data_IF_040468128923
#
_entry.id   IF_040468128923
#
_cell.length_a   1.000
_cell.length_b   1.000
_cell.length_c   1.000
_cell.angle_alpha   90.00
_cell.angle_beta   90.00
_cell.angle_gamma   90.00
#
_symmetry.space_group_name_H-M   'P 1'
#
loop_
_entity.id
_entity.type
_entity.pdbx_description
1 polymer ?
#
# COMPACT_ATOMS: atom_id res chain seq x y z
N UNK A 1 9.43 -12.78 32.74
CA UNK A 1 9.60 -13.04 31.73
C UNK A 1 8.54 -12.24 30.62
N UNK A 2 8.72 -10.90 30.32
CA UNK A 2 7.93 -9.88 29.72
C UNK A 2 7.86 -10.43 28.42
N UNK A 3 6.29 -11.27 28.12
CA UNK A 3 5.59 -10.70 26.34
C UNK A 3 5.33 -9.44 26.35
N UNK A 4 6.51 -9.07 25.61
CA UNK A 4 6.24 -7.78 24.38
C UNK A 4 5.08 -8.19 23.55
N UNK A 5 3.73 -8.17 24.08
CA UNK A 5 2.49 -8.46 22.87
C UNK A 5 3.40 -7.53 21.89
N UNK A 6 2.85 -8.22 20.56
CA UNK A 6 3.63 -7.60 19.78
C UNK A 6 2.45 -6.29 19.31
N UNK A 7 2.75 -5.20 19.55
CA UNK A 7 1.23 -4.25 18.51
C UNK A 7 1.45 -4.39 17.39
N UNK A 8 0.64 -5.62 16.92
CA UNK A 8 -0.12 -6.06 15.46
C UNK A 8 -0.27 -4.30 15.03
N UNK A 9 1.31 -4.26 14.45
CA UNK A 9 1.30 -3.28 13.10
C UNK A 9 0.88 -4.36 12.14
N UNK A 10 -0.13 -3.20 10.99
CA UNK A 10 -0.68 -3.85 9.98
C UNK A 10 0.30 -2.94 8.91
N UNK A 11 0.74 -3.77 8.27
CA UNK A 11 1.76 -3.39 6.70
C UNK A 11 1.16 -3.93 5.67
N UNK A 12 1.57 -2.37 4.74
CA UNK A 12 0.77 -2.90 3.35
C UNK A 12 2.09 -2.42 2.50
N UNK A 13 2.07 -3.29 1.63
CA UNK A 13 3.56 -3.04 0.49
C UNK A 13 3.04 -2.80 -0.96
N UNK A 14 2.76 -1.88 -1.42
CA UNK A 14 2.32 -1.88 -3.04
C UNK A 14 3.82 -1.45 -3.99
N UNK A 15 3.88 -2.54 -4.70
CA UNK A 15 4.84 -2.28 -6.00
C UNK A 15 3.44 -2.04 -7.03
N UNK A 16 4.13 -0.83 -7.45
CA UNK A 16 3.22 -0.02 -8.91
C UNK A 16 3.87 -0.05 -9.66
N UNK A 17 2.82 0.46 -10.99
CA UNK A 17 4.11 0.73 -11.97
C UNK A 17 2.74 1.79 -13.01
N UNK A 18 3.27 2.76 -13.40
CA UNK A 18 2.52 3.54 -14.92
C UNK A 18 3.00 3.11 -16.23
N UNK A 19 1.95 3.12 -17.06
CA UNK A 19 2.20 2.99 -18.49
C UNK A 19 3.13 3.64 -18.86
N UNK A 20 2.81 5.29 -18.49
CA UNK A 20 3.75 6.07 -19.43
C UNK A 20 4.02 7.72 -18.55
N UNK A 21 5.27 7.85 -19.00
CA UNK A 21 5.96 8.94 -17.90
C UNK A 21 5.39 10.41 -17.58
N UNK A 22 3.68 10.65 -18.14
CA UNK A 22 2.57 11.52 -18.19
C UNK A 22 2.57 11.63 -16.69
N UNK A 23 2.42 12.87 -16.15
CA UNK A 23 1.85 12.98 -14.82
C UNK A 23 0.94 12.20 -14.40
N UNK A 24 -0.19 12.50 -14.79
CA UNK A 24 -1.55 11.63 -14.97
C UNK A 24 -2.19 10.51 -15.61
N UNK A 25 -1.07 9.93 -16.16
CA UNK A 25 -0.92 8.42 -16.46
C UNK A 25 -1.67 7.49 -15.52
N UNK A 26 -2.68 6.72 -15.24
CA UNK A 26 -3.19 6.03 -14.59
C UNK A 26 -1.83 4.44 -14.12
N UNK A 27 -1.88 4.75 -12.31
CA UNK A 27 -0.84 3.90 -11.95
C UNK A 27 -1.55 2.28 -11.28
N UNK A 28 -1.25 1.30 -11.87
CA UNK A 28 -1.39 0.27 -11.56
C UNK A 28 -0.70 -0.63 -10.48
N UNK A 29 -1.59 -1.39 -9.79
CA UNK A 29 -0.83 -2.15 -8.94
C UNK A 29 -0.34 -3.17 -9.68
N UNK A 30 1.00 -3.74 -9.65
CA UNK A 30 2.03 -5.01 -10.11
C UNK A 30 1.43 -6.02 -9.27
N UNK A 31 1.88 -5.70 -7.82
CA UNK A 31 1.92 -6.55 -6.87
C UNK A 31 1.32 -5.75 -5.27
N UNK A 32 0.80 -6.47 -4.24
CA UNK A 32 0.41 -6.25 -3.24
C UNK A 32 0.64 -7.12 -2.09
N UNK A 33 1.55 -6.49 -1.01
CA UNK A 33 1.58 -7.23 0.21
C UNK A 33 1.11 -7.00 1.37
N UNK A 34 -0.11 -7.57 1.99
CA UNK A 34 -0.48 -7.18 3.53
C UNK A 34 0.14 -8.28 4.33
N UNK A 35 0.76 -7.25 5.34
CA UNK A 35 1.27 -8.02 6.44
C UNK A 35 0.43 -7.62 7.78
N UNK A 36 -0.36 -8.17 8.65
CA UNK A 36 -1.18 -8.24 9.37
C UNK A 36 -2.87 -8.73 9.05
N UNK A 37 -3.45 -8.34 10.56
CA UNK A 37 -4.63 -9.44 11.03
C UNK A 37 -6.19 -8.73 10.27
N UNK A 38 -6.10 -7.34 9.81
CA UNK A 38 -6.96 -7.80 8.42
C UNK A 38 -6.58 -6.88 7.58
N UNK A 39 -6.80 -6.65 6.20
CA UNK A 39 -6.88 -5.71 5.26
C UNK A 39 -7.96 -5.56 4.72
N UNK A 40 -8.24 -4.01 5.71
CA UNK A 40 -9.71 -3.52 5.11
C UNK A 40 -10.05 -3.13 3.48
N UNK A 41 -8.53 -3.13 2.52
CA UNK A 41 -8.49 -2.79 1.30
C UNK A 41 -8.32 -3.96 0.30
N UNK A 42 -8.04 -5.20 0.75
CA UNK A 42 -7.90 -6.08 -0.13
C UNK A 42 -8.85 -6.59 -1.18
N UNK A 43 -10.13 -6.02 -1.31
CA UNK A 43 -10.72 -6.13 -3.00
C UNK A 43 -9.64 -4.66 -4.02
N UNK A 44 -9.32 -4.00 -3.41
CA UNK A 44 -8.40 -2.50 -4.31
C UNK A 44 -6.77 -2.65 -4.09
N UNK A 45 -6.27 -4.26 -3.29
CA UNK A 45 -5.07 -4.20 -3.76
C UNK A 45 -4.67 -5.29 -4.33
N UNK A 46 -5.79 -5.70 -5.57
CA UNK A 46 -4.92 -7.01 -6.61
C UNK A 46 -4.01 -6.39 -7.67
N UNK A 47 -3.25 -7.14 -8.28
CA UNK A 47 -2.98 -6.86 -9.61
C UNK A 47 -3.61 -6.55 -10.45
N UNK A 48 -3.40 -5.65 -11.14
CA UNK A 48 -4.43 -4.24 -12.05
C UNK A 48 -4.86 -3.43 -11.24
N UNK A 49 -5.48 -3.29 -10.06
CA UNK A 49 -5.91 -2.60 -9.44
C UNK A 49 -5.52 -0.91 -9.62
N UNK A 50 -6.50 -0.14 -9.64
CA UNK A 50 -5.75 1.47 -9.09
C UNK A 50 -5.18 1.68 -8.22
N UNK A 51 -3.79 2.35 -8.21
CA UNK A 51 -3.07 2.41 -7.12
C UNK A 51 -3.85 3.11 -6.49
N UNK A 52 -4.16 4.80 -7.23
CA UNK A 52 -4.90 5.86 -6.00
C UNK A 52 -6.03 5.28 -5.72
N UNK A 53 -6.84 4.26 -6.22
CA UNK A 53 -7.66 3.64 -5.50
C UNK A 53 -7.15 3.06 -4.06
N UNK A 54 -6.94 2.26 -4.17
CA UNK A 54 -6.09 1.29 -2.73
C UNK A 54 -5.05 2.09 -1.84
N UNK A 55 -4.47 3.47 -2.25
CA UNK A 55 -4.03 4.38 -1.89
C UNK A 55 -4.84 5.58 -0.69
N UNK A 56 -6.38 5.65 -1.12
CA UNK A 56 -7.03 6.62 -0.65
C UNK A 56 -8.37 5.62 -0.09
N UNK A 57 -8.24 4.13 0.17
CA UNK A 57 -8.28 3.15 0.97
C UNK A 57 -7.81 3.02 1.96
N UNK A 58 -6.38 2.84 1.93
CA UNK A 58 -5.91 2.54 2.96
C UNK A 58 -5.88 4.16 4.13
N UNK A 59 -5.62 4.81 3.74
CA UNK A 59 -5.40 6.76 3.97
C UNK A 59 -7.23 6.32 5.03
N UNK A 60 -7.99 6.24 4.01
CA UNK A 60 -9.07 6.63 4.94
C UNK A 60 -9.46 4.90 6.31
N UNK A 61 -8.67 3.99 5.90
CA UNK A 61 -8.68 3.28 6.87
C UNK A 61 -7.45 3.20 8.34
N UNK A 62 -6.52 4.77 8.04
CA UNK A 62 -6.07 5.10 9.50
C UNK A 62 -4.44 4.48 9.10
N UNK A 63 -3.99 3.70 7.75
CA UNK A 63 -2.69 3.75 7.44
C UNK A 63 -2.03 4.76 7.30
N UNK A 64 -1.45 5.08 7.23
CA UNK A 64 -0.12 6.31 6.95
C UNK A 64 1.12 5.48 6.04
N UNK A 65 1.15 6.36 5.10
CA UNK A 65 2.26 5.93 4.08
C UNK A 65 3.72 6.62 4.87
N UNK A 66 4.78 5.50 4.94
CA UNK A 66 5.73 5.79 5.58
C UNK A 66 7.12 5.67 4.21
N UNK A 67 6.77 5.14 3.66
CA UNK A 67 7.84 5.17 1.97
C UNK A 67 6.98 5.44 0.77
N UNK A 68 7.60 5.71 0.27
CA UNK A 68 7.21 6.09 -1.71
C UNK A 68 8.50 6.56 -2.32
N UNK A 69 8.81 4.86 -2.92
CA UNK A 69 9.65 5.71 -3.77
C UNK A 69 9.40 5.09 -5.32
N UNK A 70 9.46 6.88 -6.09
CA UNK A 70 8.90 6.88 -7.26
C UNK A 70 9.75 6.69 -7.87
N UNK A 71 10.42 6.18 -9.13
CA UNK A 71 11.34 5.91 -10.19
C UNK A 71 11.04 6.00 -11.75
N UNK A 72 9.75 7.07 -11.62
CA UNK A 72 9.22 7.30 -12.96
C UNK A 72 8.44 6.67 -13.25
N UNK A 73 8.65 5.51 -13.91
CA UNK A 73 7.71 4.53 -14.55
C UNK A 73 7.45 3.75 -13.59
N UNK A 74 8.19 3.12 -12.37
CA UNK A 74 7.87 1.82 -11.30
C UNK A 74 7.72 2.35 -9.85
N UNK A 75 7.51 1.93 -8.89
CA UNK A 75 7.33 2.74 -7.75
C UNK A 75 6.82 1.52 -6.24
N UNK A 76 7.27 1.98 -5.06
CA UNK A 76 6.92 1.17 -4.53
C UNK A 76 6.41 1.82 -3.33
N UNK A 77 5.43 1.66 -2.47
CA UNK A 77 4.56 2.86 -1.52
C UNK A 77 4.75 1.61 -0.42
N UNK A 78 4.72 2.20 0.75
CA UNK A 78 4.53 1.04 2.24
C UNK A 78 4.15 1.76 2.93
N UNK A 79 2.64 1.16 3.47
CA UNK A 79 1.97 1.85 4.69
C UNK A 79 1.60 1.07 5.81
N UNK A 80 1.95 2.03 6.83
CA UNK A 80 1.58 1.28 8.06
C UNK A 80 0.42 1.98 9.11
N UNK A 81 0.07 1.03 10.29
CA UNK A 81 -0.84 0.58 11.10
C UNK A 81 -0.29 0.76 12.34
N UNK A 82 -0.55 1.40 13.30
CA UNK A 82 0.03 1.04 14.41
C UNK A 82 -1.90 1.55 15.30
N UNK A 83 -2.10 0.05 16.06
CA UNK A 83 -3.41 -0.01 16.50
C UNK A 83 -2.78 0.13 17.75
#
# INVERSE_FOLDING_TARGET
MFISCPRSVDVVTILWERATLIPLAQQTIVQATVIGSNAPCANTLNPGDSYIAAVLCLLGNGFVQVLNLDSGLTGVAVFIRIR
#
